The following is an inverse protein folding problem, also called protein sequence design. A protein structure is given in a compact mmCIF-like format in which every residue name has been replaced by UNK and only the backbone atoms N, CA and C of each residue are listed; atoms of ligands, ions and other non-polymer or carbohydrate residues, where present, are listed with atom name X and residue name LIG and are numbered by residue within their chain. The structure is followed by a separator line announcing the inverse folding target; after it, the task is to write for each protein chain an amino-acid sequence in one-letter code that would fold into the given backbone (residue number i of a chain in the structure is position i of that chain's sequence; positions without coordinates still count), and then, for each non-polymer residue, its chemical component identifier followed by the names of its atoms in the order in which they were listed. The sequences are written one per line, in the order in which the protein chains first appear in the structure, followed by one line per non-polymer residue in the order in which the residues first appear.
data_IF_097940228701
#
_entry.id   IF_097940228701
#
_cell.length_a   1.000
_cell.length_b   1.000
_cell.length_c   1.000
_cell.angle_alpha   90.00
_cell.angle_beta   90.00
_cell.angle_gamma   90.00
#
_symmetry.space_group_name_H-M   'P 1'
#
loop_
_entity.id
_entity.type
_entity.pdbx_description
1 polymer ?
#
# COMPACT_ATOMS: atom_id res chain seq x y z
N UNK A 1 -6.88 65.80 -0.55
CA UNK A 1 -8.48 66.22 -1.08
C UNK A 1 -9.23 65.90 -2.82
N UNK A 2 -9.87 65.17 -2.27
CA UNK A 2 -11.33 64.66 -2.73
C UNK A 2 -11.65 63.58 -2.56
N UNK A 3 -13.07 63.78 -2.13
CA UNK A 3 -14.18 62.79 -1.57
C UNK A 3 -14.72 61.68 -2.61
N UNK A 4 -14.00 60.30 -1.68
CA UNK A 4 -14.64 59.06 -2.68
C UNK A 4 -16.81 59.41 -2.44
N UNK A 5 -17.55 59.04 -2.52
CA UNK A 5 -18.72 59.65 -2.58
C UNK A 5 -18.97 58.07 -2.00
N UNK A 6 -19.30 57.93 -0.90
CA UNK A 6 -20.39 56.88 -0.22
C UNK A 6 -21.73 56.62 -1.15
N UNK A 7 -22.04 55.94 -1.97
CA UNK A 7 -23.10 55.44 -2.04
C UNK A 7 -23.60 54.48 -2.06
N UNK A 8 -25.09 54.30 -1.24
CA UNK A 8 -26.00 53.75 0.34
C UNK A 8 -26.25 52.75 -0.55
N UNK A 9 -25.94 51.99 -0.04
CA UNK A 9 -25.90 50.29 0.47
C UNK A 9 -27.20 50.24 0.55
N UNK A 10 -28.20 49.96 -0.81
CA UNK A 10 -29.29 49.14 -0.69
C UNK A 10 -29.25 47.78 -0.33
N UNK A 11 -29.96 47.96 1.08
CA UNK A 11 -30.34 46.55 1.38
C UNK A 11 -31.24 45.84 0.41
N UNK A 12 -30.84 45.18 -0.07
CA UNK A 12 -31.30 44.34 -0.96
C UNK A 12 -31.84 43.32 -0.05
N UNK A 13 -33.00 43.67 -0.22
CA UNK A 13 -34.37 43.10 0.83
C UNK A 13 -33.88 41.38 0.36
N UNK A 14 -33.53 40.73 1.83
CA UNK A 14 -33.46 39.05 2.22
C UNK A 14 -35.18 38.22 1.98
N UNK A 15 -35.87 39.39 0.91
CA UNK A 15 -37.05 38.23 0.87
C UNK A 15 -36.63 36.58 0.65
N UNK A 16 -36.84 36.26 1.30
CA UNK A 16 -36.93 34.50 1.04
C UNK A 16 -36.98 34.09 -0.15
N UNK A 17 -35.54 34.08 -1.17
CA UNK A 17 -35.73 33.49 -2.56
C UNK A 17 -36.43 32.15 -2.34
N UNK A 18 -37.61 31.53 -2.62
CA UNK A 18 -38.34 30.44 -2.89
C UNK A 18 -37.48 29.40 -3.43
N UNK A 19 -37.22 28.66 -2.37
CA UNK A 19 -35.96 27.06 -2.71
C UNK A 19 -36.45 27.13 -4.12
N UNK A 20 -35.35 26.85 -5.35
CA UNK A 20 -35.08 26.67 -6.52
C UNK A 20 -35.85 25.02 -7.25
N UNK A 21 -37.19 25.33 -7.52
CA UNK A 21 -37.81 24.17 -7.92
C UNK A 21 -37.42 23.24 -8.44
N UNK A 22 -36.19 22.73 -8.92
CA UNK A 22 -35.40 22.24 -8.97
C UNK A 22 -34.02 21.00 -8.20
N UNK A 23 -34.11 21.66 -6.85
CA UNK A 23 -33.33 21.79 -5.99
C UNK A 23 -33.87 19.91 -5.68
N UNK A 24 -33.52 18.76 -5.70
CA UNK A 24 -33.51 17.32 -4.98
C UNK A 24 -33.52 17.68 -3.56
N UNK A 25 -34.96 17.79 -2.97
CA UNK A 25 -35.29 18.15 -1.58
C UNK A 25 -35.07 16.34 -1.25
N UNK A 26 -33.96 15.98 -0.30
CA UNK A 26 -34.30 14.57 0.40
C UNK A 26 -35.58 14.88 0.78
N UNK A 27 -36.15 13.57 0.43
CA UNK A 27 -37.43 13.76 1.22
C UNK A 27 -37.46 13.44 2.74
N UNK A 28 -38.45 13.54 3.30
CA UNK A 28 -38.58 13.87 5.08
C UNK A 28 -38.29 12.49 5.21
N UNK A 29 -38.89 11.88 4.61
CA UNK A 29 -39.24 10.14 4.83
C UNK A 29 -38.12 9.66 4.87
N UNK A 30 -37.20 10.10 3.62
CA UNK A 30 -35.73 9.56 3.33
C UNK A 30 -34.82 10.08 4.47
N UNK A 31 -35.11 11.34 4.84
CA UNK A 31 -34.29 11.89 5.80
C UNK A 31 -34.09 11.07 7.18
N UNK A 32 -35.35 10.41 7.43
CA UNK A 32 -35.86 9.64 8.61
C UNK A 32 -35.47 8.42 8.60
N UNK A 33 -35.33 7.86 7.48
CA UNK A 33 -34.88 6.11 6.93
C UNK A 33 -33.59 6.53 7.24
N UNK A 34 -32.81 7.44 6.43
CA UNK A 34 -31.44 7.29 7.00
C UNK A 34 -30.77 7.93 8.12
N UNK A 35 -31.54 8.59 9.42
CA UNK A 35 -31.49 8.18 10.49
C UNK A 35 -31.66 7.53 11.33
N UNK A 36 -32.79 6.60 11.12
CA UNK A 36 -33.11 5.32 12.11
C UNK A 36 -32.55 4.20 11.49
N UNK A 37 -32.02 3.92 9.86
CA UNK A 37 -31.33 2.85 9.43
C UNK A 37 -29.98 2.91 9.72
N UNK A 38 -29.77 2.19 10.94
CA UNK A 38 -28.12 1.92 11.33
C UNK A 38 -27.80 1.21 10.39
N UNK A 39 -26.47 1.67 10.15
CA UNK A 39 -25.95 1.03 8.68
C UNK A 39 -25.54 -0.42 9.53
N UNK A 40 -26.58 -1.34 7.79
CA UNK A 40 -26.12 -2.58 8.48
C UNK A 40 -24.41 -3.04 8.95
N UNK A 41 -24.47 -3.76 9.75
CA UNK A 41 -23.30 -4.28 10.85
C UNK A 41 -22.78 -5.48 9.59
N UNK A 42 -21.59 -4.74 8.93
CA UNK A 42 -21.44 -6.09 7.82
C UNK A 42 -20.45 -6.75 9.38
N UNK A 43 -20.75 -8.00 9.25
CA UNK A 43 -20.15 -9.36 10.17
C UNK A 43 -18.49 -9.26 9.41
N UNK A 44 -17.73 -8.69 10.47
CA UNK A 44 -16.67 -9.03 10.71
C UNK A 44 -16.11 -10.21 10.70
N UNK A 45 -16.83 -11.08 9.72
CA UNK A 45 -16.12 -12.80 9.65
C UNK A 45 -15.02 -12.93 10.23
N UNK A 46 -14.48 -13.86 10.68
CA UNK A 46 -13.27 -14.62 11.38
C UNK A 46 -12.35 -14.00 10.10
N UNK A 47 -10.83 -13.48 10.74
CA UNK A 47 -10.06 -12.90 9.76
C UNK A 47 -9.60 -13.94 8.74
N UNK A 48 -9.51 -13.84 7.35
CA UNK A 48 -9.56 -14.88 6.58
C UNK A 48 -8.24 -15.94 6.23
N UNK A 49 -8.89 -16.97 6.73
CA UNK A 49 -7.90 -18.02 6.77
C UNK A 49 -6.36 -17.95 5.87
N UNK A 50 -6.87 -17.99 4.67
CA UNK A 50 -6.01 -18.12 2.88
C UNK A 50 -5.57 -16.78 3.04
N UNK A 51 -6.00 -15.40 3.62
CA UNK A 51 -4.99 -14.05 3.35
C UNK A 51 -3.89 -14.71 4.49
N UNK A 52 -4.29 -15.02 5.89
CA UNK A 52 -3.17 -14.94 6.97
C UNK A 52 -1.35 -16.59 6.41
N UNK A 53 -2.07 -17.32 5.88
CA UNK A 53 -1.63 -19.02 4.69
C UNK A 53 -0.69 -17.87 3.83
N UNK A 54 -1.36 -16.98 3.06
CA UNK A 54 -0.68 -16.64 2.19
C UNK A 54 0.36 -15.29 2.49
N UNK A 55 0.34 -14.44 3.51
CA UNK A 55 1.21 -14.03 4.32
C UNK A 55 2.11 -14.54 4.73
N UNK A 56 2.21 -15.79 5.17
CA UNK A 56 3.19 -16.32 5.37
C UNK A 56 3.99 -17.30 4.49
N UNK A 57 3.02 -17.91 3.87
CA UNK A 57 3.83 -18.45 2.36
C UNK A 57 4.53 -16.86 1.20
N UNK A 58 4.10 -15.71 1.64
CA UNK A 58 5.18 -14.44 1.12
C UNK A 58 6.52 -14.35 1.95
N UNK A 59 5.69 -14.27 3.03
CA UNK A 59 7.54 -14.70 4.29
C UNK A 59 8.37 -15.11 4.00
N UNK A 60 7.89 -16.75 4.35
CA UNK A 60 9.26 -17.56 3.83
C UNK A 60 9.96 -17.79 2.36
N UNK A 61 9.03 -17.49 1.38
CA UNK A 61 9.62 -17.12 0.12
C UNK A 61 10.50 -16.11 0.22
N UNK A 62 10.22 -14.52 0.50
CA UNK A 62 11.08 -13.51 0.60
C UNK A 62 12.17 -13.72 1.54
N UNK A 63 12.10 -14.71 2.60
CA UNK A 63 13.34 -15.08 3.03
C UNK A 63 14.41 -15.82 2.46
N UNK A 64 13.63 -17.08 1.79
CA UNK A 64 14.38 -17.99 0.93
C UNK A 64 15.37 -17.34 0.00
N UNK A 65 14.82 -16.18 -0.64
CA UNK A 65 15.00 -15.28 -1.93
C UNK A 65 16.33 -14.45 -1.06
N UNK A 66 16.17 -13.56 -0.16
CA UNK A 66 17.30 -12.98 0.43
C UNK A 66 18.38 -13.55 1.03
N UNK A 67 18.18 -14.89 1.75
CA UNK A 67 19.19 -16.11 1.71
C UNK A 67 20.25 -16.59 0.93
N UNK A 68 19.35 -16.33 -0.26
CA UNK A 68 20.48 -17.42 -1.29
C UNK A 68 20.56 -15.99 -2.16
N UNK A 69 20.35 -14.99 -2.19
CA UNK A 69 21.06 -13.59 -2.89
C UNK A 69 22.16 -13.73 -1.92
N UNK A 70 22.31 -13.60 -0.92
CA UNK A 70 23.52 -13.25 0.26
C UNK A 70 24.85 -13.47 -0.18
N UNK A 71 25.68 -12.66 -0.49
CA UNK A 71 27.48 -12.65 -1.14
C UNK A 71 26.97 -12.62 -2.81
N UNK A 72 26.26 -12.65 -3.27
CA UNK A 72 26.21 -13.05 -4.95
C UNK A 72 26.18 -11.51 -5.29
N UNK A 73 26.63 -11.71 -6.64
CA UNK A 73 26.90 -10.66 -7.35
C UNK A 73 25.95 -10.02 -7.71
N UNK A 74 25.51 -8.55 -7.33
CA UNK A 74 24.40 -7.75 -7.80
C UNK A 74 24.40 -6.63 -8.69
N UNK A 75 23.96 -6.83 -9.63
CA UNK A 75 24.10 -6.18 -11.21
C UNK A 75 23.01 -4.71 -10.81
N UNK A 76 22.07 -4.72 -9.90
CA UNK A 76 21.21 -3.62 -10.03
C UNK A 76 21.78 -2.45 -8.64
N UNK A 77 22.12 -1.58 -9.51
CA UNK A 77 23.13 -0.54 -8.43
C UNK A 77 22.35 -0.07 -7.41
N UNK A 78 20.68 -0.17 -7.06
CA UNK A 78 20.14 0.32 -6.55
C UNK A 78 20.54 -0.86 -5.26
N UNK A 79 20.15 -2.14 -5.00
CA UNK A 79 20.76 -2.76 -4.17
C UNK A 79 22.11 -3.59 -3.70
N UNK A 80 23.03 -2.95 -4.58
CA UNK A 80 24.18 -3.56 -4.54
C UNK A 80 25.15 -2.61 -3.45
N UNK A 81 26.21 -3.75 -3.03
CA UNK A 81 26.34 -2.76 -2.28
C UNK A 81 28.12 -2.52 -2.52
N UNK A 82 28.53 -1.77 -1.69
CA UNK A 82 29.86 -1.62 -2.13
C UNK A 82 30.81 -2.47 -3.11
N UNK A 83 30.92 -3.70 -2.11
CA UNK A 83 31.78 -4.84 -2.80
C UNK A 83 31.26 -5.21 -3.93
N UNK A 84 30.46 -4.59 -4.81
CA UNK A 84 29.94 -5.43 -5.63
C UNK A 84 28.95 -6.47 -5.90
N UNK A 85 28.03 -6.84 -4.35
CA UNK A 85 27.45 -7.75 -4.19
C UNK A 85 25.88 -7.60 -3.62
N UNK A 86 25.22 -8.10 -3.33
CA UNK A 86 24.21 -7.93 -2.87
C UNK A 86 24.39 -8.73 -1.36
N UNK A 87 24.41 -7.16 -0.39
CA UNK A 87 24.49 -7.20 1.22
C UNK A 87 23.44 -6.50 1.66
N UNK A 88 24.20 -5.81 3.01
CA UNK A 88 23.26 -5.60 3.71
C UNK A 88 22.33 -4.36 2.91
N UNK A 89 22.89 -3.84 2.47
CA UNK A 89 22.19 -2.46 1.57
C UNK A 89 20.71 -3.32 0.72
N UNK A 90 21.21 -4.14 0.15
CA UNK A 90 19.51 -5.07 -0.83
C UNK A 90 19.22 -5.85 0.15
N UNK A 91 19.70 -6.61 1.52
CA UNK A 91 18.64 -6.80 2.20
C UNK A 91 17.94 -5.74 2.67
N UNK A 92 18.36 -4.64 3.49
CA UNK A 92 17.40 -3.56 3.68
C UNK A 92 16.41 -2.89 2.98
N UNK A 93 16.69 -2.75 1.42
CA UNK A 93 15.68 -2.00 0.68
C UNK A 93 14.80 -3.18 0.14
N UNK A 94 15.29 -4.26 -0.04
CA UNK A 94 14.13 -5.45 -0.47
C UNK A 94 13.17 -5.71 0.69
N UNK A 95 13.35 -5.53 2.23
CA UNK A 95 12.68 -6.01 3.15
C UNK A 95 12.22 -4.85 3.16
N UNK A 96 12.16 -3.24 3.05
CA UNK A 96 11.37 -2.41 3.37
C UNK A 96 10.39 -2.55 2.40
N UNK A 97 10.49 -2.75 0.59
CA UNK A 97 9.56 -3.02 0.12
C UNK A 97 8.73 -3.90 0.72
N UNK A 98 9.06 -5.11 0.81
CA UNK A 98 7.99 -6.14 1.21
C UNK A 98 7.45 -5.95 1.88
N UNK A 99 8.09 -5.31 3.39
CA UNK A 99 7.39 -4.84 4.69
C UNK A 99 6.66 -4.01 4.74
N UNK A 100 6.73 -2.60 3.63
CA UNK A 100 5.32 -1.63 3.44
C UNK A 100 4.40 -2.08 2.36
N UNK A 101 4.73 -3.54 1.30
CA UNK A 101 3.81 -3.82 1.16
C UNK A 101 2.33 -4.58 2.09
N UNK A 102 3.05 -5.54 2.89
CA UNK A 102 2.64 -6.00 3.65
C UNK A 102 1.75 -4.94 4.96
N UNK A 103 2.65 -3.57 5.03
CA UNK A 103 1.96 -3.21 6.18
C UNK A 103 0.33 -2.15 5.41
N UNK A 104 0.72 -1.68 4.13
CA UNK A 104 -0.50 -1.59 3.33
C UNK A 104 -1.56 -2.55 2.90
N UNK A 105 -1.34 -3.76 2.84
CA UNK A 105 -1.79 -5.29 2.47
C UNK A 105 -2.87 -5.09 4.23
N UNK A 106 -2.36 -4.78 5.04
CA UNK A 106 -2.94 -4.90 6.39
C UNK A 106 -4.02 -3.94 6.59
N UNK A 107 -3.62 -2.58 6.71
CA UNK A 107 -4.59 -1.52 6.53
C UNK A 107 -5.22 -1.70 5.64
N UNK A 108 -5.75 -2.46 4.40
CA UNK A 108 -6.22 -2.26 3.77
C UNK A 108 -7.28 -3.25 4.00
N UNK A 109 -7.38 -4.19 4.70
CA UNK A 109 -7.93 -5.38 4.82
C UNK A 109 -8.38 -5.52 6.04
N UNK A 110 -8.32 -4.36 6.75
CA UNK A 110 -8.72 -4.11 8.05
C UNK A 110 -9.46 -3.05 7.85
N UNK A 111 -9.54 -2.18 6.82
CA UNK A 111 -10.53 -1.56 6.42
C UNK A 111 -11.09 -2.28 5.10
N UNK A 112 -11.27 -3.11 4.71
CA UNK A 112 -12.42 -3.34 3.68
C UNK A 112 -12.07 -5.14 3.96
N UNK A 113 -12.65 -5.81 4.56
CA UNK A 113 -12.00 -7.46 4.58
C UNK A 113 -12.32 -8.20 3.59
N UNK A 114 -12.98 -7.20 2.59
CA UNK A 114 -13.43 -8.09 1.21
C UNK A 114 -12.38 -8.20 -0.04
N UNK A 115 -11.32 -7.42 0.84
CA UNK A 115 -9.85 -7.43 0.03
C UNK A 115 -9.22 -8.60 -0.19
N UNK A 116 -9.40 -9.31 1.41
CA UNK A 116 -8.43 -10.46 2.03
C UNK A 116 -8.70 -11.68 0.68
N UNK A 117 -9.12 -12.11 -0.07
CA UNK A 117 -9.11 -13.21 -1.24
C UNK A 117 -8.25 -12.53 -2.03
N UNK A 118 -8.50 -11.17 -2.73
CA UNK A 118 -7.55 -10.61 -3.90
C UNK A 118 -5.99 -10.45 -3.41
N UNK A 119 -6.26 -9.94 -2.03
CA UNK A 119 -4.76 -9.78 -1.35
C UNK A 119 -3.78 -11.17 -0.97
N UNK A 120 -4.33 -12.39 -0.77
CA UNK A 120 -3.99 -13.60 -0.77
C UNK A 120 -3.75 -14.39 -2.48
N UNK A 121 -4.43 -14.12 -3.55
CA UNK A 121 -3.73 -14.46 -4.57
C UNK A 121 -2.47 -13.54 -5.21
N UNK A 122 -2.61 -12.27 -4.88
CA UNK A 122 -1.34 -11.60 -4.64
C UNK A 122 0.14 -11.89 -4.36
N UNK A 123 -0.37 -12.11 -3.22
CA UNK A 123 0.83 -12.69 -1.90
C UNK A 123 0.96 -14.15 -2.44
N UNK A 124 0.22 -15.29 -2.83
CA UNK A 124 0.81 -16.45 -3.70
C UNK A 124 1.33 -16.01 -4.77
N UNK A 125 0.87 -15.04 -5.53
CA UNK A 125 1.96 -15.17 -7.17
C UNK A 125 3.44 -14.38 -7.07
N UNK A 126 3.36 -13.59 -5.68
CA UNK A 126 4.28 -12.91 -5.23
C UNK A 126 5.95 -14.09 -4.93
N UNK A 127 4.90 -14.71 -3.83
CA UNK A 127 5.49 -15.46 -3.08
C UNK A 127 6.21 -17.10 -4.45
N UNK A 128 5.34 -17.58 -5.45
CA UNK A 128 6.08 -18.26 -6.45
C UNK A 128 6.83 -17.10 -7.31
N UNK A 129 7.15 -16.00 -7.18
CA UNK A 129 8.46 -15.09 -8.28
C UNK A 129 9.49 -15.38 -6.85
N UNK A 130 9.37 -15.36 -5.93
CA UNK A 130 10.33 -15.07 -5.06
C UNK A 130 11.18 -16.63 -4.56
N UNK A 131 10.26 -17.47 -4.57
CA UNK A 131 10.60 -18.78 -4.67
C UNK A 131 11.13 -19.45 -5.69
N UNK A 132 10.98 -18.70 -7.36
CA UNK A 132 12.00 -19.17 -8.47
C UNK A 132 13.04 -18.46 -8.35
N UNK A 133 13.28 -17.26 -7.92
CA UNK A 133 14.23 -16.28 -7.58
C UNK A 133 15.19 -17.26 -6.60
N UNK A 134 14.57 -17.52 -5.61
CA UNK A 134 15.53 -18.59 -4.90
C UNK A 134 16.27 -19.45 -5.26
N UNK A 135 15.49 -20.60 -5.73
CA UNK A 135 15.82 -21.53 -6.54
C UNK A 135 17.04 -21.22 -7.52
N UNK A 136 16.92 -20.47 -8.41
CA UNK A 136 17.32 -19.94 -9.56
C UNK A 136 19.15 -19.41 -9.05
N UNK A 137 18.95 -18.65 -7.86
CA UNK A 137 19.86 -18.15 -6.82
C UNK A 137 20.46 -19.22 -6.44
N UNK A 138 20.10 -20.23 -5.65
CA UNK A 138 20.81 -21.07 -5.07
C UNK A 138 21.26 -22.31 -5.84
N UNK A 139 21.32 -22.11 -7.05
CA UNK A 139 22.18 -22.68 -8.37
C UNK A 139 23.41 -21.96 -8.38
N UNK A 140 23.48 -20.68 -8.39
CA UNK A 140 24.47 -19.76 -8.27
C UNK A 140 25.40 -19.87 -7.75
N UNK A 141 26.71 -19.87 -7.98
CA UNK A 141 27.88 -19.93 -6.93
C UNK A 141 27.58 -18.56 -6.44
N UNK A 142 28.59 -18.15 -5.29
CA UNK A 142 28.56 -17.15 -4.17
C UNK A 142 30.05 -16.31 -5.47
N UNK A 143 30.06 -15.38 -5.43
CA UNK A 143 30.60 -13.98 -5.99
C UNK A 143 31.91 -14.34 -5.16
N UNK A 144 33.28 -14.39 -6.34
CA UNK A 144 34.42 -14.46 -5.55
C UNK A 144 34.71 -13.18 -5.27
N UNK A 145 35.70 -13.14 -4.25
CA UNK A 145 35.72 -11.68 -3.75
C UNK A 145 37.37 -11.31 -5.04
N UNK A 146 37.16 -9.97 -5.25
CA UNK A 146 37.82 -9.06 -5.91
C UNK A 146 38.85 -9.03 -5.43
N UNK A 147 40.33 -9.29 -6.21
CA UNK A 147 41.45 -9.27 -5.42
C UNK A 147 41.18 -7.74 -4.34
N UNK A 148 41.80 -7.44 -3.59
CA UNK A 148 42.15 -6.41 -2.76
C UNK A 148 43.05 -5.57 -3.70
N UNK A 149 42.39 -4.73 -4.30
CA UNK A 149 43.48 -3.85 -4.78
C UNK A 149 44.53 -2.84 -3.81
N UNK A 150 45.46 -3.54 -3.75
CA UNK A 150 46.62 -2.94 -3.19
C UNK A 150 46.88 -1.60 -2.88
N UNK A 151 46.32 -0.40 -2.54
CA UNK A 151 46.47 0.73 -2.79
C UNK A 151 47.41 1.24 -2.46
N UNK A 152 48.69 1.31 -2.70
CA UNK A 152 50.05 1.63 -2.94
C UNK A 152 49.95 3.59 -2.43
#
# INVERSE_FOLDING_TARGET
MLAVSLLPLHAADLSATAPDPGEPTLSPALVERLRTETPPERPLGPPNRLWKASLAALAVATAADLVTSLGKRELNPALRSADGRFGARGVAIKSLVTGSSLAGQWFLVRRSPQAAPYAAVANFGMAGVFTAAAVHNARNKAATAAPATLAK
#
